data_IF_717925264583
#
_entry.id   IF_717925264583
#
_cell.length_a   1.000
_cell.length_b   1.000
_cell.length_c   1.000
_cell.angle_alpha   90.00
_cell.angle_beta   90.00
_cell.angle_gamma   90.00
#
_symmetry.space_group_name_H-M   'P 1'
#
loop_
_entity.id
_entity.type
_entity.pdbx_description
1 polymer ?
#
# COMPACT_ATOMS: atom_id res chain seq x y z
N UNK A 1 -20.13 0.78 7.90
CA UNK A 1 -19.05 1.41 7.27
C UNK A 1 -17.25 1.50 7.99
N UNK A 2 -16.72 1.16 8.24
CA UNK A 2 -15.33 1.20 8.86
C UNK A 2 -14.96 2.43 9.23
N UNK A 3 -14.82 3.37 9.84
CA UNK A 3 -14.04 4.89 9.32
C UNK A 3 -12.87 4.97 9.01
N UNK A 4 -12.09 3.63 9.02
CA UNK A 4 -10.59 3.88 8.75
C UNK A 4 -10.44 4.07 7.57
N UNK A 5 -9.37 4.63 7.67
CA UNK A 5 -9.06 5.46 5.86
C UNK A 5 -7.60 5.16 5.63
N UNK A 6 -6.75 5.76 4.55
CA UNK A 6 -5.61 5.30 3.76
C UNK A 6 -4.69 5.81 4.44
N UNK A 7 -5.42 7.42 4.92
CA UNK A 7 -4.75 8.54 5.79
C UNK A 7 -4.45 8.43 7.32
N UNK A 8 -5.50 7.38 8.07
CA UNK A 8 -5.72 7.26 9.07
C UNK A 8 -3.98 5.92 8.92
N UNK A 9 -4.23 4.81 7.81
CA UNK A 9 -3.10 4.30 7.91
C UNK A 9 -1.43 4.70 8.09
N UNK A 10 -1.44 5.51 6.70
CA UNK A 10 -0.19 6.75 6.93
C UNK A 10 0.37 7.36 7.83
N UNK A 11 -0.55 8.18 8.84
CA UNK A 11 -0.77 8.44 10.54
C UNK A 11 0.11 7.43 11.41
N UNK A 12 -0.49 5.72 11.07
CA UNK A 12 0.18 4.87 11.89
C UNK A 12 1.51 4.53 11.53
N UNK A 13 1.25 4.42 9.85
CA UNK A 13 3.32 3.84 9.68
C UNK A 13 4.43 5.10 10.03
N UNK A 14 3.63 6.35 9.88
CA UNK A 14 4.16 7.33 10.97
C UNK A 14 4.79 7.49 11.75
N UNK A 15 3.92 7.01 12.59
CA UNK A 15 4.01 7.02 14.10
C UNK A 15 5.17 5.95 14.69
N UNK A 16 4.73 4.54 14.14
CA UNK A 16 5.26 3.57 14.51
C UNK A 16 6.71 3.34 13.48
N UNK A 17 7.06 3.91 12.79
CA UNK A 17 8.02 4.33 12.02
C UNK A 17 9.38 5.16 12.67
N UNK A 18 8.92 5.65 14.07
CA UNK A 18 9.75 6.35 14.85
C UNK A 18 9.54 5.94 15.86
N UNK A 19 9.48 4.43 16.23
CA UNK A 19 9.82 3.89 17.12
C UNK A 19 11.03 2.72 16.93
N UNK A 20 11.51 2.37 18.17
CA UNK A 20 12.83 1.49 18.23
C UNK A 20 12.40 0.28 17.30
N UNK A 21 13.40 -0.34 16.47
CA UNK A 21 12.94 -1.34 15.35
C UNK A 21 13.12 -2.73 16.35
N UNK A 22 13.44 -2.48 17.47
CA UNK A 22 13.74 -4.05 18.19
C UNK A 22 12.02 -4.00 18.90
N UNK A 23 10.73 -2.82 18.81
CA UNK A 23 9.71 -3.00 19.23
C UNK A 23 8.36 -2.69 17.90
N UNK A 24 8.91 -2.57 17.24
CA UNK A 24 8.09 -1.94 16.08
C UNK A 24 8.37 -2.43 14.65
N UNK A 25 7.78 -3.69 14.09
CA UNK A 25 7.98 -3.81 12.67
C UNK A 25 8.14 -3.21 11.67
N UNK A 26 7.04 -1.65 12.10
CA UNK A 26 7.20 -0.69 10.81
C UNK A 26 8.76 -0.09 10.63
N UNK A 27 8.95 0.12 12.00
CA UNK A 27 10.48 0.31 11.93
C UNK A 27 11.76 -0.30 11.75
N UNK A 28 11.85 -1.30 11.73
CA UNK A 28 12.21 -2.32 11.36
C UNK A 28 12.40 -2.52 9.98
N UNK A 29 11.18 -2.28 9.00
CA UNK A 29 11.24 -2.26 7.99
C UNK A 29 12.21 -0.81 7.68
N UNK A 30 11.62 -0.15 8.07
CA UNK A 30 12.76 1.26 7.73
C UNK A 30 14.00 1.40 8.15
N UNK A 31 14.36 1.05 9.03
CA UNK A 31 15.65 0.54 9.32
C UNK A 31 16.60 -0.35 8.34
N UNK A 32 15.76 -1.31 7.81
CA UNK A 32 16.31 -2.14 6.52
C UNK A 32 16.25 -1.88 5.79
N UNK A 33 15.82 -0.82 5.26
CA UNK A 33 15.53 0.09 4.12
C UNK A 33 15.28 -0.54 2.75
N UNK A 34 14.76 0.32 2.08
CA UNK A 34 13.63 0.21 0.58
C UNK A 34 13.49 -0.65 0.08
N UNK A 35 15.04 -2.16 0.03
CA UNK A 35 14.98 -3.27 -0.57
C UNK A 35 14.26 -4.22 0.28
N UNK A 36 14.58 -4.55 1.37
CA UNK A 36 13.57 -5.19 2.06
C UNK A 36 12.15 -5.01 2.36
N UNK A 37 11.77 -3.35 2.20
CA UNK A 37 10.38 -2.90 2.71
C UNK A 37 9.79 -3.58 0.97
N UNK A 38 10.48 -3.05 -0.13
CA UNK A 38 9.50 -3.23 -1.32
C UNK A 38 9.51 -4.76 -1.78
N UNK A 39 11.01 -5.77 -1.06
CA UNK A 39 10.50 -7.35 -1.18
C UNK A 39 9.38 -7.42 -0.18
N UNK A 40 8.98 -7.03 0.68
CA UNK A 40 8.28 -7.58 1.41
C UNK A 40 6.76 -6.95 0.78
N UNK A 41 6.88 -6.07 0.16
CA UNK A 41 5.26 -5.85 -0.81
C UNK A 41 4.96 -6.85 -1.96
N UNK A 42 6.03 -7.06 -2.56
CA UNK A 42 6.32 -8.00 -3.34
C UNK A 42 5.95 -9.73 -3.12
N UNK A 43 6.00 -9.58 -2.13
CA UNK A 43 5.56 -11.19 -1.56
C UNK A 43 4.03 -10.72 -1.27
N UNK A 44 3.52 -10.00 -0.66
CA UNK A 44 2.15 -9.87 -0.77
C UNK A 44 1.30 -9.56 -1.80
N UNK A 45 1.95 -9.28 -2.99
CA UNK A 45 1.48 -8.80 -3.90
C UNK A 45 1.13 -10.47 -4.85
N UNK A 46 1.93 -11.16 -4.53
CA UNK A 46 1.47 -12.04 -5.26
C UNK A 46 0.79 -13.27 -4.39
N UNK A 47 0.75 -12.81 -3.09
CA UNK A 47 0.17 -13.97 -2.01
C UNK A 47 -1.48 -13.05 -2.20
N UNK A 48 -1.55 -12.06 -2.41
CA UNK A 48 -3.29 -11.21 -2.98
C UNK A 48 -3.68 -11.62 -4.51
N UNK A 49 -2.79 -12.12 -5.07
CA UNK A 49 -2.80 -12.54 -6.73
C UNK A 49 -3.11 -14.00 -6.66
N UNK A 50 -2.76 -14.68 -5.88
CA UNK A 50 -3.03 -16.44 -5.65
C UNK A 50 -4.09 -16.25 -4.97
N UNK A 51 -4.24 -15.73 -3.46
CA UNK A 51 -6.08 -15.83 -3.40
C UNK A 51 -7.34 -15.39 -3.99
N UNK A 52 -7.00 -14.44 -5.18
CA UNK A 52 -7.90 -14.10 -6.05
C UNK A 52 -7.69 -15.43 -6.90
N UNK A 53 -7.22 -15.77 -7.72
CA UNK A 53 -6.97 -17.26 -8.36
C UNK A 53 -7.94 -18.28 -7.92
N UNK A 54 -7.36 -18.83 -6.88
CA UNK A 54 -7.94 -20.08 -5.96
C UNK A 54 -9.57 -19.46 -5.43
N UNK A 55 -9.95 -17.68 -5.51
CA UNK A 55 -11.52 -17.38 -5.04
C UNK A 55 -11.46 -17.76 -3.67
N UNK A 56 -10.50 -17.19 -2.86
CA UNK A 56 -10.07 -17.54 -1.43
C UNK A 56 -10.28 -15.87 -0.88
N UNK A 57 -11.65 -15.55 -0.82
CA UNK A 57 -12.30 -14.35 -0.36
C UNK A 57 -11.28 -14.10 0.78
N UNK A 58 -11.64 -14.48 1.91
CA UNK A 58 -11.04 -14.02 3.34
C UNK A 58 -9.50 -13.94 3.32
N UNK A 59 -8.77 -14.78 2.56
CA UNK A 59 -6.69 -14.72 2.29
C UNK A 59 -7.12 -13.87 1.41
N UNK A 60 -7.57 -13.12 0.09
CA UNK A 60 -7.90 -11.66 -0.79
C UNK A 60 -8.09 -10.73 0.34
N UNK A 61 -8.75 -10.84 1.37
CA UNK A 61 -8.99 -9.55 1.81
C UNK A 61 -7.84 -9.31 2.80
N UNK A 62 -7.24 -10.31 3.90
CA UNK A 62 -6.07 -10.12 4.54
C UNK A 62 -5.11 -9.80 3.36
N UNK A 63 -4.31 -10.51 2.57
CA UNK A 63 -3.26 -9.90 1.41
C UNK A 63 -3.82 -8.30 0.94
N UNK A 64 -5.03 -8.26 0.62
CA UNK A 64 -4.88 -7.23 0.35
C UNK A 64 -4.80 -5.86 1.12
N UNK A 65 -4.86 -5.92 2.21
CA UNK A 65 -4.95 -5.27 3.41
C UNK A 65 -3.34 -4.96 4.20
N UNK A 66 -2.47 -6.27 4.07
CA UNK A 66 -0.92 -6.33 3.86
C UNK A 66 -0.57 -5.47 2.76
N UNK A 67 -0.64 -5.57 1.61
CA UNK A 67 -0.28 -5.22 0.57
C UNK A 67 -0.49 -3.39 0.75
N UNK A 68 -1.37 -2.77 1.24
CA UNK A 68 -1.90 -1.56 1.40
C UNK A 68 -0.85 -1.34 2.48
N UNK A 69 -0.89 -2.04 3.45
CA UNK A 69 0.25 -1.58 4.40
C UNK A 69 1.69 -1.41 4.25
N UNK A 70 2.14 -2.69 3.71
CA UNK A 70 3.53 -2.73 2.92
C UNK A 70 3.81 -1.75 1.90
N UNK A 71 2.60 -1.04 1.01
CA UNK A 71 3.01 0.17 0.24
C UNK A 71 2.95 1.38 1.22
N UNK A 72 2.15 1.65 1.89
CA UNK A 72 2.77 2.81 2.92
C UNK A 72 4.01 2.76 3.22
N UNK A 73 4.62 1.74 4.18
CA UNK A 73 6.04 1.68 4.29
C UNK A 73 6.82 1.86 3.34
N UNK A 74 6.69 1.46 2.18
CA UNK A 74 7.68 1.73 1.25
C UNK A 74 7.46 3.07 0.44
N UNK A 75 6.14 3.83 0.15
CA UNK A 75 6.24 5.36 0.02
C UNK A 75 6.74 6.21 1.40
N UNK A 76 6.54 5.70 2.73
CA UNK A 76 7.73 6.84 3.78
C UNK A 76 9.02 6.40 3.58
N UNK A 77 9.71 5.34 3.17
CA UNK A 77 11.03 5.56 2.95
C UNK A 77 11.44 5.76 1.77
N UNK A 78 10.43 6.08 1.20
CA UNK A 78 10.65 6.60 -0.31
C UNK A 78 11.03 8.04 0.01
N UNK A 79 10.13 8.93 0.91
CA UNK A 79 9.66 10.10 1.34
C UNK A 79 8.70 10.30 0.53
N UNK A 80 7.85 9.62 -0.28
CA UNK A 80 6.70 10.17 -0.84
C UNK A 80 5.04 10.20 -0.37
N UNK A 81 4.22 11.25 -0.09
CA UNK A 81 3.39 11.18 0.58
C UNK A 81 2.21 10.48 -0.26
N UNK A 82 1.39 9.93 0.80
CA UNK A 82 -0.20 9.54 0.53
C UNK A 82 -0.71 10.22 -0.75
N UNK A 83 -0.88 11.24 -0.61
CA UNK A 83 -1.30 12.34 -1.38
C UNK A 83 -1.14 12.32 -2.82
N UNK A 84 0.41 12.05 -2.98
CA UNK A 84 0.57 12.42 -4.35
C UNK A 84 0.10 11.04 -4.94
N UNK A 85 0.11 9.73 -4.06
CA UNK A 85 -0.58 8.62 -4.94
C UNK A 85 -2.54 9.13 -4.80
N UNK A 86 -2.61 9.04 -4.17
CA UNK A 86 -4.15 10.13 -4.32
C UNK A 86 -4.71 10.98 -5.11
N UNK A 87 -3.29 11.84 -5.83
CA UNK A 87 -3.97 12.72 -6.61
C UNK A 87 -3.81 12.09 -7.99
N UNK A 88 -2.90 11.18 -7.89
CA UNK A 88 -2.51 10.58 -9.22
C UNK A 88 -4.15 9.52 -9.92
N UNK A 89 -4.20 8.47 -8.68
CA UNK A 89 -5.62 7.82 -8.66
C UNK A 89 -6.59 8.53 -9.15
N UNK A 90 -6.37 10.31 -8.75
CA UNK A 90 -7.83 10.98 -8.96
C UNK A 90 -7.73 11.08 -10.23
N UNK A 91 -6.40 11.92 -10.84
CA UNK A 91 -6.27 12.22 -12.18
C UNK A 91 -6.76 10.56 -13.23
N UNK A 92 -6.60 9.92 -12.91
CA UNK A 92 -6.50 8.81 -13.49
C UNK A 92 -8.00 8.41 -13.57
N UNK A 93 -8.45 8.55 -12.91
CA UNK A 93 -10.22 8.08 -12.75
C UNK A 93 -11.26 9.04 -13.14
N UNK A 94 -10.57 10.28 -13.24
CA UNK A 94 -11.52 11.38 -13.81
C UNK A 94 -10.97 11.51 -15.81
N UNK A 95 -10.38 10.52 -16.01
CA UNK A 95 -10.19 10.66 -17.39
C UNK A 95 -10.79 9.10 -17.75
N UNK A 96 -11.38 8.62 -16.55
CA UNK A 96 -12.11 6.77 -17.26
C UNK A 96 -12.19 6.75 -18.69
N UNK A 97 -11.51 5.72 -19.28
CA UNK A 97 -12.08 5.08 -20.27
C UNK A 97 -12.70 5.24 -21.86
N UNK A 98 -14.08 6.58 -21.46
CA UNK A 98 -14.52 6.87 -22.45
C UNK A 98 -14.19 7.74 -23.88
N UNK A 99 -13.21 9.21 -23.44
CA UNK A 99 -13.19 9.16 -23.94
C UNK A 99 -11.38 9.52 -24.92
N UNK A 100 -10.51 8.76 -24.53
CA UNK A 100 -9.61 7.90 -24.93
C UNK A 100 -9.88 6.89 -26.06
N UNK A 101 -10.94 6.40 -26.66
CA UNK A 101 -11.43 5.21 -27.06
C UNK A 101 -12.21 6.57 -28.32
N UNK A 102 -12.75 7.86 -27.78
CA UNK A 102 -13.51 8.89 -28.80
C UNK A 102 -12.43 9.53 -29.39
N UNK A 103 -11.36 9.58 -29.26
CA UNK A 103 -10.35 10.48 -29.60
C UNK A 103 -9.23 9.76 -30.63
N UNK A 104 -9.80 8.40 -31.00
CA UNK A 104 -8.54 7.69 -31.80
C UNK A 104 -9.66 7.76 -33.28
#
# INVERSE_FOLDING_TARGET
MSGFTLSDLERIVEERSKASPEESWTARLCAAGQPKAAKKLGEEAIEAVMAAVTNDHDNLTYEAADLLYHLMVVLKIAGIPLENVMGELERRTVQSGLQEKASR
#
